data_IF_852881420071
#
_entry.id   IF_852881420071
#
_cell.length_a   1.000
_cell.length_b   1.000
_cell.length_c   1.000
_cell.angle_alpha   90.00
_cell.angle_beta   90.00
_cell.angle_gamma   90.00
#
_symmetry.space_group_name_H-M   'P 1'
#
loop_
_entity.id
_entity.type
_entity.pdbx_description
1 polymer ?
#
# COMPACT_ATOMS: atom_id res chain seq x y z
N UNK A 1 -8.07 -4.34 9.35
CA UNK A 1 -7.11 -4.46 8.61
C UNK A 1 -7.28 -4.54 7.00
N UNK A 2 -7.79 -5.63 6.96
CA UNK A 2 -8.37 -5.73 5.43
C UNK A 2 -8.36 -5.27 4.97
N UNK A 3 -9.56 -3.76 5.18
CA UNK A 3 -10.26 -2.91 4.35
C UNK A 3 -8.77 -2.17 3.99
N UNK A 4 -8.48 -1.58 5.02
CA UNK A 4 -7.04 -0.89 4.69
C UNK A 4 -6.40 -1.13 3.73
N UNK A 5 -5.70 -2.56 3.83
CA UNK A 5 -4.99 -3.33 3.08
C UNK A 5 -5.53 -3.30 1.61
N UNK A 6 -6.26 -3.31 1.49
CA UNK A 6 -7.25 -3.27 -0.41
C UNK A 6 -7.78 -1.90 -0.74
N UNK A 7 -7.74 -0.95 0.31
CA UNK A 7 -7.50 0.58 -0.61
C UNK A 7 -5.92 1.19 -1.01
N UNK A 8 -4.82 0.55 -0.11
CA UNK A 8 -3.63 0.88 0.07
C UNK A 8 -3.26 -0.01 -1.60
N UNK A 9 -3.65 -1.44 -1.72
CA UNK A 9 -3.53 -1.86 -2.65
C UNK A 9 -3.48 -1.32 -4.02
N UNK A 10 -4.91 -1.23 -4.01
CA UNK A 10 -5.13 -0.42 -5.25
C UNK A 10 -4.51 0.71 -5.73
N UNK A 11 -4.04 1.84 -4.51
CA UNK A 11 -3.51 3.04 -4.76
C UNK A 11 -1.56 2.80 -4.78
N UNK A 12 -1.50 1.67 -4.42
CA UNK A 12 -0.36 1.49 -4.99
C UNK A 12 0.19 0.73 -6.27
N UNK A 13 -0.72 -0.18 -6.70
CA UNK A 13 -0.70 -0.69 -7.89
C UNK A 13 -0.73 0.30 -8.93
N UNK A 14 -2.00 1.67 -8.73
CA UNK A 14 -2.12 2.44 -9.58
C UNK A 14 -1.03 3.47 -10.03
N UNK A 15 0.27 3.82 -8.29
CA UNK A 15 1.12 4.62 -8.23
C UNK A 15 2.38 4.23 -8.64
N UNK A 16 2.64 2.28 -9.71
CA UNK A 16 3.47 1.64 -9.25
C UNK A 16 4.54 2.02 -8.36
N UNK A 17 4.16 2.22 -6.73
CA UNK A 17 5.27 3.22 -5.79
C UNK A 17 6.15 1.82 -5.54
N UNK A 18 6.96 2.57 -4.88
CA UNK A 18 7.94 1.09 -4.15
C UNK A 18 8.05 0.73 -2.85
N UNK A 19 8.29 -0.64 -3.05
CA UNK A 19 7.89 -1.18 -1.65
C UNK A 19 9.59 -1.95 -1.68
N UNK A 20 10.06 -1.76 -0.47
CA UNK A 20 10.72 -2.51 0.72
C UNK A 20 10.22 -3.89 1.69
N UNK A 21 10.74 -4.91 0.83
CA UNK A 21 10.31 -6.64 1.86
C UNK A 21 11.44 -6.50 2.70
N UNK A 22 11.34 -6.83 3.80
CA UNK A 22 12.28 -6.97 4.75
C UNK A 22 12.02 -8.58 5.13
N UNK A 23 12.25 -9.33 6.75
CA UNK A 23 12.18 -10.16 6.77
C UNK A 23 10.57 -10.68 7.31
N UNK A 24 10.19 -10.10 8.14
CA UNK A 24 8.41 -10.41 8.03
C UNK A 24 7.95 -8.90 7.87
N UNK A 25 8.24 -8.09 7.41
CA UNK A 25 7.75 -6.28 6.96
C UNK A 25 7.83 -6.06 5.90
N UNK A 26 6.88 -5.54 5.73
CA UNK A 26 6.61 -4.61 4.31
C UNK A 26 6.15 -3.40 3.94
N UNK A 27 7.36 -2.51 4.20
CA UNK A 27 7.56 -0.96 4.42
C UNK A 27 7.40 -0.29 2.77
N UNK A 28 6.74 1.10 3.21
CA UNK A 28 6.96 1.61 1.93
C UNK A 28 6.14 2.95 2.36
N UNK A 29 6.52 4.35 1.54
CA UNK A 29 6.04 5.39 1.96
C UNK A 29 4.26 5.52 1.31
N UNK A 30 3.23 6.92 1.55
CA UNK A 30 2.57 6.52 0.69
C UNK A 30 2.56 8.42 1.07
N UNK A 31 2.34 8.90 -0.16
CA UNK A 31 2.31 10.34 -0.44
C UNK A 31 0.99 11.18 -0.45
N UNK A 32 0.82 12.45 -0.18
CA UNK A 32 -0.21 12.98 0.19
C UNK A 32 -1.48 12.61 -0.58
N UNK A 33 -1.18 12.77 -2.13
CA UNK A 33 -1.94 12.03 -2.98
C UNK A 33 -3.01 11.06 -2.67
N UNK A 34 -2.37 9.88 -1.44
CA UNK A 34 -3.09 8.98 -0.85
C UNK A 34 -4.59 9.36 -0.62
N UNK A 35 -4.51 10.89 0.31
CA UNK A 35 -5.45 11.21 1.01
C UNK A 35 -6.63 11.73 -0.11
N UNK A 36 -6.43 11.61 -1.26
CA UNK A 36 -7.49 12.59 -2.48
C UNK A 36 -8.17 10.93 -2.78
N UNK A 37 -7.70 9.82 -2.60
CA UNK A 37 -7.92 8.65 -3.11
C UNK A 37 -9.11 7.40 -2.10
N UNK A 38 -8.79 8.27 -0.86
CA UNK A 38 -9.47 7.37 0.29
C UNK A 38 -10.67 8.47 0.27
N UNK A 39 -12.25 7.77 0.16
CA UNK A 39 -13.14 9.11 0.69
C UNK A 39 -13.19 9.13 1.90
N UNK A 40 -12.63 8.54 2.86
CA UNK A 40 -12.72 9.06 4.28
C UNK A 40 -11.68 10.22 4.50
N UNK A 41 -11.03 10.53 3.72
CA UNK A 41 -9.85 10.67 3.77
C UNK A 41 -10.31 12.57 3.26
N UNK A 42 -10.69 12.32 1.59
CA UNK A 42 -11.35 13.15 0.91
C UNK A 42 -12.21 14.79 1.55
N UNK A 43 -12.96 14.03 2.61
CA UNK A 43 -14.55 15.47 3.09
C UNK A 43 -13.14 15.94 4.30
N UNK A 44 -12.30 15.85 4.55
CA UNK A 44 -11.30 16.09 6.04
C UNK A 44 -10.17 16.51 5.05
N UNK A 45 -9.56 17.01 4.07
CA UNK A 45 -8.68 16.88 3.82
C UNK A 45 -7.56 17.85 4.08
N UNK A 46 -7.95 18.98 4.82
CA UNK A 46 -7.48 19.89 5.34
C UNK A 46 -6.68 20.21 6.71
N UNK A 47 -6.95 18.94 7.01
CA UNK A 47 -6.00 18.12 8.53
C UNK A 47 -5.05 17.65 7.60
N UNK A 48 -4.56 17.13 6.74
CA UNK A 48 -3.47 16.68 6.17
C UNK A 48 -2.92 18.00 5.03
N UNK A 49 -3.49 19.04 5.35
CA UNK A 49 -2.15 19.91 3.95
C UNK A 49 -0.49 20.16 4.10
N UNK A 50 -0.23 19.82 5.97
CA UNK A 50 0.77 19.93 6.35
C UNK A 50 1.26 18.67 6.35
N UNK A 51 0.86 17.90 6.32
CA UNK A 51 0.82 16.59 6.38
C UNK A 51 2.46 15.92 5.08
N UNK A 52 3.09 15.51 5.12
CA UNK A 52 3.56 15.05 3.64
C UNK A 52 3.92 13.78 3.28
N UNK A 53 3.01 12.55 4.41
CA UNK A 53 2.91 11.63 3.56
C UNK A 53 3.14 10.79 4.76
N UNK A 54 2.90 9.52 4.89
CA UNK A 54 3.12 8.35 5.61
C UNK A 54 3.86 7.13 5.60
N UNK A 55 4.95 6.53 6.21
CA UNK A 55 5.56 5.48 6.60
C UNK A 55 4.74 4.57 6.92
N UNK A 56 4.48 3.12 6.05
CA UNK A 56 3.53 2.49 6.77
C UNK A 56 4.34 0.69 6.62
N UNK A 57 3.97 0.55 7.70
CA UNK A 57 4.87 -0.89 7.74
C UNK A 57 3.64 -2.24 8.10
N UNK A 58 3.88 -3.00 7.36
CA UNK A 58 2.68 -4.09 7.47
C UNK A 58 3.81 -5.23 7.90
N UNK A 59 3.31 -5.54 9.43
CA UNK A 59 4.21 -6.84 9.82
C UNK A 59 3.10 -8.12 9.90
N UNK A 60 3.41 -8.96 9.10
CA UNK A 60 2.95 -10.48 8.97
C UNK A 60 3.48 -11.34 9.94
N UNK A 61 3.06 -12.39 9.86
CA UNK A 61 3.69 -13.46 10.42
C UNK A 61 4.42 -14.73 9.46
N UNK A 62 4.68 -14.25 8.62
CA UNK A 62 6.17 -14.80 7.88
C UNK A 62 7.36 -14.92 8.81
N UNK A 63 8.06 -15.84 8.80
CA UNK A 63 9.25 -15.28 9.50
C UNK A 63 10.76 -15.09 8.48
N UNK A 64 10.59 -15.17 7.20
CA UNK A 64 11.33 -14.79 5.99
C UNK A 64 11.41 -14.01 5.59
N UNK A 65 12.25 -13.47 4.27
CA UNK A 65 11.66 -12.54 3.37
C UNK A 65 11.04 -13.48 2.31
N UNK A 66 11.08 -14.81 2.12
CA UNK A 66 10.77 -15.57 1.14
C UNK A 66 9.55 -15.74 1.40
N UNK A 67 8.81 -16.37 2.37
CA UNK A 67 7.69 -16.32 3.03
C UNK A 67 6.68 -14.77 3.44
N UNK A 68 7.30 -13.84 3.40
CA UNK A 68 6.74 -12.49 2.84
C UNK A 68 5.93 -12.11 1.59
N UNK A 69 7.19 -12.31 0.77
CA UNK A 69 6.92 -11.96 -0.75
C UNK A 69 5.74 -12.91 -1.10
N UNK A 70 4.95 -13.71 -1.08
CA UNK A 70 4.07 -14.47 -1.85
C UNK A 70 2.68 -13.66 -1.71
N UNK A 71 2.31 -14.00 -0.29
CA UNK A 71 1.15 -12.66 0.25
C UNK A 71 1.14 -11.35 -0.31
N UNK A 72 2.25 -10.82 -0.18
CA UNK A 72 2.50 -9.37 -0.84
C UNK A 72 2.24 -9.43 -2.33
N UNK A 73 3.01 -10.09 -3.08
CA UNK A 73 2.62 -10.44 -4.52
C UNK A 73 1.07 -10.55 -5.17
N UNK A 74 0.78 -11.58 -4.33
CA UNK A 74 -0.37 -11.92 -4.87
C UNK A 74 -2.06 -10.84 -4.27
N UNK A 75 -1.07 -10.27 -3.54
CA UNK A 75 -2.51 -8.91 -3.26
C UNK A 75 -2.12 -7.86 -3.64
N UNK A 76 -1.01 -7.13 -4.29
CA UNK A 76 -1.02 -6.52 -5.45
C UNK A 76 -1.45 -6.85 -6.86
N UNK A 77 -2.93 -6.81 -6.90
CA UNK A 77 -3.39 -6.91 -7.57
C UNK A 77 -2.80 -5.81 -9.12
N UNK A 78 -1.77 -6.41 -9.43
CA UNK A 78 -1.68 -5.71 -10.83
C UNK A 78 -2.70 -6.26 -12.12
N UNK A 79 -3.42 -5.33 -12.36
CA UNK A 79 -4.87 -5.28 -13.50
C UNK A 79 -4.07 -6.17 -14.63
N UNK A 80 -3.36 -7.09 -14.71
CA UNK A 80 -2.36 -8.00 -16.07
C UNK A 80 -3.79 -8.22 -16.72
N UNK A 81 -4.39 -7.00 -17.38
CA UNK A 81 -5.56 -7.13 -18.52
C UNK A 81 -4.63 -8.11 -19.75
N UNK A 82 -5.43 -9.18 -20.00
CA UNK A 82 -4.23 -9.92 -20.69
C UNK A 82 -4.22 -9.52 -21.46
N UNK A 83 -2.65 -9.40 -22.24
CA UNK A 83 -2.13 -9.08 -23.12
C UNK A 83 -1.86 -9.98 -23.89
N UNK A 84 -3.18 -10.28 -25.21
CA UNK A 84 -2.93 -11.04 -26.06
C UNK A 84 -2.27 -10.44 -27.72
#
# INVERSE_FOLDING_TARGET
MSHFLVRISTVMSMLDSPVEIRENSIQFSMETEFCEFSPELEDHFEIFEHIRGFNVTIVTSANTKDETLPPWSGFLLKDEGETK
#
